data_IF_382746505058
#
_entry.id   IF_382746505058
#
_cell.length_a   1.000
_cell.length_b   1.000
_cell.length_c   1.000
_cell.angle_alpha   90.00
_cell.angle_beta   90.00
_cell.angle_gamma   90.00
#
_symmetry.space_group_name_H-M   'P 1'
#
loop_
_entity.id
_entity.type
_entity.pdbx_description
1 polymer ?
#
# COMPACT_ATOMS: atom_id res chain seq x y z
N UNK A 1 -19.21 -18.50 -20.38
CA UNK A 1 -19.93 -17.51 -18.69
C UNK A 1 -18.34 -17.87 -18.30
N UNK A 2 -18.43 -16.42 -17.14
CA UNK A 2 -17.48 -16.46 -16.44
C UNK A 2 -16.12 -15.49 -16.81
N UNK A 3 -16.84 -14.28 -17.92
CA UNK A 3 -15.43 -13.30 -18.19
C UNK A 3 -15.23 -12.13 -16.90
N UNK A 4 -13.86 -12.58 -17.18
CA UNK A 4 -13.40 -10.92 -16.06
C UNK A 4 -12.88 -10.41 -16.75
N UNK A 5 -13.37 -8.84 -16.42
CA UNK A 5 -12.34 -8.04 -17.18
C UNK A 5 -11.87 -7.16 -16.32
N UNK A 6 -10.61 -6.78 -16.65
CA UNK A 6 -9.67 -6.17 -15.92
C UNK A 6 -9.81 -4.68 -16.82
N UNK A 7 -9.46 -3.65 -15.98
CA UNK A 7 -9.70 -2.31 -16.85
C UNK A 7 -9.46 -1.00 -15.84
N UNK A 8 -8.80 -0.16 -16.08
CA UNK A 8 -8.76 1.52 -15.41
C UNK A 8 -10.18 1.98 -15.35
N UNK A 9 -9.93 3.15 -14.60
CA UNK A 9 -11.10 3.81 -14.63
C UNK A 9 -11.72 4.49 -15.90
N UNK A 10 -10.60 4.74 -17.06
CA UNK A 10 -11.08 4.98 -18.37
C UNK A 10 -11.91 4.67 -18.66
N UNK A 11 -11.74 3.18 -18.82
CA UNK A 11 -13.01 2.26 -19.35
C UNK A 11 -14.52 1.58 -18.87
N UNK A 12 -14.69 2.62 -17.78
CA UNK A 12 -15.81 2.46 -16.69
C UNK A 12 -16.99 2.83 -17.75
N UNK A 13 -16.52 4.32 -18.52
CA UNK A 13 -17.80 5.21 -19.07
C UNK A 13 -18.73 4.40 -20.10
N UNK A 14 -17.99 3.19 -20.58
CA UNK A 14 -18.84 2.96 -21.90
C UNK A 14 -19.41 1.72 -22.39
N UNK A 15 -19.57 0.93 -20.63
CA UNK A 15 -20.37 -0.17 -20.63
C UNK A 15 -21.32 -0.51 -19.62
N UNK A 16 -22.49 -0.46 -20.66
CA UNK A 16 -23.66 -0.93 -19.43
C UNK A 16 -24.51 -1.85 -19.57
N UNK A 17 -23.89 -2.79 -18.67
CA UNK A 17 -24.33 -4.28 -19.00
C UNK A 17 -24.60 -4.50 -17.16
N UNK A 18 -26.24 -4.91 -17.56
CA UNK A 18 -26.98 -4.55 -16.57
C UNK A 18 -26.80 -6.06 -15.47
N UNK A 19 -26.34 -7.05 -16.13
CA UNK A 19 -25.94 -8.73 -15.24
C UNK A 19 -24.40 -8.87 -14.74
N UNK A 20 -23.92 -7.77 -14.45
CA UNK A 20 -22.74 -7.45 -13.47
C UNK A 20 -22.93 -8.53 -12.15
N UNK A 21 -22.12 -9.29 -11.62
CA UNK A 21 -22.37 -10.10 -10.52
C UNK A 21 -21.04 -9.45 -9.43
N UNK A 22 -20.18 -9.15 -10.29
CA UNK A 22 -19.12 -8.31 -8.80
C UNK A 22 -18.31 -7.24 -9.53
N UNK A 23 -18.04 -6.34 -8.64
CA UNK A 23 -17.08 -4.98 -9.01
C UNK A 23 -16.12 -5.46 -7.98
N UNK A 24 -14.83 -5.65 -8.47
CA UNK A 24 -13.71 -5.49 -7.05
C UNK A 24 -12.43 -4.61 -7.77
N UNK A 25 -12.39 -3.14 -6.57
CA UNK A 25 -11.50 -2.92 -6.44
C UNK A 25 -9.83 -3.16 -5.84
N UNK A 26 -8.86 -3.39 -6.81
CA UNK A 26 -7.70 -4.06 -6.60
C UNK A 26 -6.56 -2.44 -5.94
N UNK A 27 -6.94 -1.51 -6.20
CA UNK A 27 -6.62 -0.43 -5.96
C UNK A 27 -7.53 0.47 -5.13
N UNK A 28 -7.20 1.55 -4.46
CA UNK A 28 -7.79 2.49 -3.67
C UNK A 28 -8.53 3.46 -4.83
N UNK A 29 -9.61 3.63 -4.97
CA UNK A 29 -10.31 4.37 -5.96
C UNK A 29 -9.97 6.42 -4.94
N UNK A 30 -9.72 6.82 -6.38
CA UNK A 30 -9.27 8.20 -5.95
C UNK A 30 -10.46 9.05 -4.64
N UNK A 31 -11.88 8.70 -4.70
CA UNK A 31 -12.72 9.40 -3.99
C UNK A 31 -13.82 8.23 -3.82
N UNK A 32 -14.69 8.92 -2.59
CA UNK A 32 -15.77 7.81 -2.60
C UNK A 32 -16.74 8.24 -3.46
N UNK A 33 -16.75 9.38 -4.10
CA UNK A 33 -18.06 9.16 -5.36
C UNK A 33 -17.62 8.78 -6.60
N UNK A 34 -16.47 8.48 -6.70
CA UNK A 34 -15.66 7.26 -7.73
C UNK A 34 -16.10 6.06 -7.58
N UNK A 35 -16.17 5.13 -6.22
CA UNK A 35 -16.09 4.19 -5.78
C UNK A 35 -17.69 3.87 -5.58
N UNK A 36 -18.40 5.00 -5.20
CA UNK A 36 -19.94 4.59 -5.35
C UNK A 36 -20.30 4.18 -7.41
N UNK A 37 -19.99 5.42 -7.70
CA UNK A 37 -19.93 5.42 -8.98
C UNK A 37 -19.77 3.43 -9.72
N UNK A 38 -18.72 3.66 -9.40
CA UNK A 38 -18.22 2.45 -9.96
C UNK A 38 -18.82 1.21 -9.58
N UNK A 39 -18.78 0.69 -8.49
CA UNK A 39 -19.52 -0.12 -7.23
C UNK A 39 -21.18 -0.22 -8.14
N UNK A 40 -21.26 0.76 -8.32
CA UNK A 40 -22.98 1.09 -8.71
C UNK A 40 -23.26 0.73 -10.10
N UNK A 41 -22.12 0.13 -11.22
CA UNK A 41 -22.29 -0.84 -11.95
C UNK A 41 -23.13 -2.35 -12.23
N UNK A 42 -22.83 -2.58 -10.83
CA UNK A 42 -22.93 -4.49 -10.45
C UNK A 42 -24.33 -4.15 -10.71
N UNK A 43 -25.04 -5.53 -10.71
CA UNK A 43 -26.42 -5.58 -10.09
C UNK A 43 -27.36 -4.87 -10.84
N UNK A 44 -27.27 -4.03 -11.30
CA UNK A 44 -28.21 -3.19 -12.22
C UNK A 44 -29.94 -3.73 -12.76
N UNK A 45 -29.47 -4.98 -13.09
CA UNK A 45 -30.67 -6.46 -13.46
C UNK A 45 -31.61 -6.58 -11.68
N UNK A 46 -31.06 -5.84 -10.67
CA UNK A 46 -31.57 -6.21 -9.23
C UNK A 46 -31.60 -7.64 -8.79
N UNK A 47 -30.92 -8.58 -9.34
CA UNK A 47 -29.88 -9.42 -8.91
C UNK A 47 -28.68 -9.12 -7.73
N UNK A 48 -28.60 -10.24 -7.04
CA UNK A 48 -27.38 -10.40 -5.75
C UNK A 48 -26.18 -9.84 -6.62
N UNK A 49 -25.31 -9.06 -6.02
CA UNK A 49 -23.91 -8.86 -6.69
C UNK A 49 -22.93 -7.99 -5.59
N UNK A 50 -21.72 -8.64 -5.80
CA UNK A 50 -21.17 -8.03 -4.58
C UNK A 50 -19.71 -6.81 -5.34
N UNK A 51 -19.63 -5.81 -4.20
CA UNK A 51 -18.50 -4.95 -3.94
C UNK A 51 -17.81 -5.19 -3.50
N UNK A 52 -16.24 -5.33 -3.85
CA UNK A 52 -14.98 -5.49 -3.16
C UNK A 52 -14.15 -4.33 -3.30
N UNK A 53 -13.92 -4.52 -2.37
CA UNK A 53 -12.08 -3.12 -2.21
C UNK A 53 -10.82 -3.89 -1.03
N UNK A 54 -9.93 -4.09 -1.85
CA UNK A 54 -8.51 -3.81 -1.51
C UNK A 54 -7.62 -2.73 -1.55
N UNK A 55 -7.01 -2.70 -0.41
CA UNK A 55 -6.20 -1.51 0.01
C UNK A 55 -5.40 -1.76 1.17
N UNK A 56 -4.30 -1.02 0.93
CA UNK A 56 -2.84 -1.09 2.10
C UNK A 56 -2.97 0.25 2.42
N UNK A 57 -1.50 0.32 2.75
CA UNK A 57 -0.72 1.66 3.31
C UNK A 57 -0.70 2.51 2.65
N UNK A 58 0.12 1.45 1.60
CA UNK A 58 0.91 2.03 0.54
C UNK A 58 0.03 2.96 -0.62
N UNK A 59 -1.37 2.61 -0.59
CA UNK A 59 -2.10 3.06 -1.55
C UNK A 59 -2.69 4.31 -1.18
N UNK A 60 -2.82 4.61 0.33
CA UNK A 60 -3.37 5.77 0.87
C UNK A 60 -2.21 6.72 1.18
N UNK A 61 -0.83 6.64 1.13
CA UNK A 61 0.38 7.37 0.84
C UNK A 61 0.28 7.91 -0.80
N UNK A 62 0.66 6.84 -1.20
CA UNK A 62 0.56 7.31 -2.50
C UNK A 62 -1.07 8.23 -3.66
N UNK A 63 -2.26 7.87 -3.36
CA UNK A 63 -3.01 9.03 -3.08
C UNK A 63 -3.09 10.29 -2.90
N UNK A 64 -2.44 10.10 -1.70
CA UNK A 64 -2.17 11.34 -0.50
C UNK A 64 -1.29 12.38 -1.76
N UNK A 65 -0.18 11.71 -1.94
CA UNK A 65 1.11 12.49 -2.66
C UNK A 65 0.11 12.51 -4.08
N UNK A 66 -0.33 12.23 -4.75
CA UNK A 66 -0.49 12.39 -5.90
C UNK A 66 -1.80 13.62 -6.18
N UNK A 67 -2.49 13.82 -4.94
CA UNK A 67 -3.17 15.06 -4.38
C UNK A 67 -2.34 16.19 -4.51
N UNK A 68 -1.24 16.19 -3.47
CA UNK A 68 -0.51 17.51 -3.30
C UNK A 68 1.12 17.79 -3.92
N UNK A 69 1.18 16.71 -5.25
CA UNK A 69 2.10 16.98 -6.02
C UNK A 69 0.77 17.16 -7.35
N UNK A 70 -0.27 18.06 -6.94
CA UNK A 70 -1.08 17.59 -8.81
C UNK A 70 -1.02 19.59 -8.85
N UNK A 71 -0.80 19.99 -10.00
CA UNK A 71 -1.20 21.29 -10.37
C UNK A 71 -2.03 22.07 -9.84
N UNK A 72 -2.96 21.53 -9.20
CA UNK A 72 -4.73 22.52 -9.02
C UNK A 72 -4.00 23.49 -8.26
N UNK A 73 -4.58 23.93 -7.42
CA UNK A 73 -4.90 25.52 -6.52
C UNK A 73 -5.23 24.47 -5.20
N UNK A 74 -4.79 24.96 -3.99
CA UNK A 74 -4.50 24.50 -2.69
C UNK A 74 -6.31 24.24 -2.33
N UNK A 75 -7.34 25.05 -2.34
CA UNK A 75 -8.65 24.89 -2.31
C UNK A 75 -9.01 23.70 -3.14
N UNK A 76 -8.67 23.23 -4.52
CA UNK A 76 -9.22 22.05 -4.94
C UNK A 76 -8.48 20.53 -4.42
N UNK A 77 -7.12 20.62 -4.38
CA UNK A 77 -6.32 19.43 -2.97
C UNK A 77 -7.37 19.36 -1.76
N UNK A 78 -7.31 20.47 -1.07
CA UNK A 78 -8.65 20.45 0.30
C UNK A 78 -9.39 19.64 0.13
N UNK A 79 -10.29 20.05 -1.14
CA UNK A 79 -11.35 19.09 -1.44
C UNK A 79 -11.18 17.84 -1.49
N UNK A 80 -10.03 17.52 -2.50
CA UNK A 80 -9.77 16.34 -3.09
C UNK A 80 -9.14 15.06 -1.63
N UNK A 81 -8.50 15.80 -0.59
CA UNK A 81 -8.01 15.35 0.94
C UNK A 81 -9.46 14.90 0.98
N UNK A 82 -10.34 15.90 1.33
CA UNK A 82 -11.28 15.88 2.11
C UNK A 82 -12.40 14.21 1.62
N UNK A 83 -12.31 14.19 -0.12
CA UNK A 83 -13.18 13.42 -0.40
C UNK A 83 -12.48 12.13 -0.32
N UNK A 84 -10.46 11.98 -0.55
CA UNK A 84 -10.07 10.90 0.00
C UNK A 84 -10.32 10.51 1.63
N UNK A 85 -10.75 11.28 2.24
CA UNK A 85 -10.79 11.28 4.14
C UNK A 85 -11.98 10.17 3.92
N UNK A 86 -12.88 10.76 3.22
CA UNK A 86 -13.98 10.04 3.17
C UNK A 86 -14.28 8.43 2.90
N UNK A 87 -13.42 8.44 1.97
CA UNK A 87 -13.21 7.02 1.56
C UNK A 87 -12.73 6.14 1.93
N UNK A 88 -11.78 6.24 2.81
CA UNK A 88 -10.74 6.10 3.92
C UNK A 88 -11.50 5.30 5.70
N UNK A 89 -12.35 6.72 5.60
CA UNK A 89 -13.41 6.40 6.49
C UNK A 89 -14.35 5.05 6.55
N UNK A 90 -15.15 4.82 5.42
CA UNK A 90 -15.84 4.34 4.37
C UNK A 90 -15.04 2.94 4.94
N UNK A 91 -13.41 2.79 4.40
CA UNK A 91 -13.09 1.65 4.38
C UNK A 91 -12.56 1.28 5.74
N UNK A 92 -12.25 2.05 6.68
CA UNK A 92 -11.91 1.89 8.24
C UNK A 92 -12.92 1.91 9.15
N UNK A 93 -14.05 2.03 8.18
CA UNK A 93 -15.39 1.89 9.28
C UNK A 93 -15.85 0.74 10.29
N UNK A 94 -15.88 0.65 11.44
CA UNK A 94 -16.79 -0.40 12.13
C UNK A 94 -18.15 -0.73 12.21
N UNK A 95 -18.86 0.36 11.80
CA UNK A 95 -20.40 0.36 11.38
C UNK A 95 -20.97 -0.15 10.04
N UNK A 96 -22.18 -0.40 10.62
CA UNK A 96 -22.73 -0.20 8.27
C UNK A 96 -22.04 0.76 7.40
N UNK A 97 -21.37 0.02 6.35
CA UNK A 97 -21.09 0.87 5.50
C UNK A 97 -22.12 1.33 4.33
N UNK A 98 -23.31 0.48 4.57
CA UNK A 98 -23.94 1.41 3.22
C UNK A 98 -24.69 2.64 4.42
N UNK A 99 -24.79 2.90 5.58
CA UNK A 99 -25.15 3.81 6.25
C UNK A 99 -24.46 4.96 5.93
N UNK A 100 -22.87 4.59 6.63
CA UNK A 100 -21.51 5.78 6.19
C UNK A 100 -22.12 6.10 4.57
N UNK A 101 -21.98 5.25 3.66
CA UNK A 101 -22.00 5.65 2.01
C UNK A 101 -23.05 6.42 2.03
N UNK A 102 -24.17 6.06 2.63
CA UNK A 102 -25.20 6.78 2.17
C UNK A 102 -25.85 8.37 2.84
N UNK A 103 -24.68 8.61 4.08
CA UNK A 103 -24.75 9.67 4.98
C UNK A 103 -23.62 11.00 3.88
N UNK A 104 -22.79 10.03 3.53
CA UNK A 104 -21.50 11.00 2.77
C UNK A 104 -22.37 11.94 1.91
N UNK A 105 -23.57 11.04 1.07
CA UNK A 105 -24.88 11.92 0.31
C UNK A 105 -25.78 12.64 0.66
N UNK A 106 -25.69 13.03 1.98
CA UNK A 106 -26.90 13.35 2.94
C UNK A 106 -28.25 12.60 3.21
N UNK A 107 -28.02 11.02 2.59
CA UNK A 107 -29.37 9.97 3.38
C UNK A 107 -28.62 9.75 4.40
N UNK A 108 -30.08 9.57 5.05
CA UNK A 108 -30.30 8.97 6.10
C UNK A 108 -30.65 7.08 6.27
N UNK A 109 -30.40 6.23 6.85
CA UNK A 109 -30.08 4.96 6.69
C UNK A 109 -30.20 3.83 8.02
N UNK A 110 -30.73 3.19 8.15
CA UNK A 110 -30.29 2.29 8.96
C UNK A 110 -29.62 0.95 8.55
N UNK A 111 -28.68 0.23 9.62
CA UNK A 111 -27.94 -1.02 9.35
C UNK A 111 -28.44 -1.77 8.27
N UNK A 112 -27.78 -2.22 7.37
CA UNK A 112 -28.04 -2.60 6.40
C UNK A 112 -28.34 -4.49 6.29
N UNK A 113 -27.72 -4.85 7.09
CA UNK A 113 -27.62 -6.48 6.93
C UNK A 113 -27.56 -6.84 5.76
N UNK A 114 -26.74 -6.52 5.07
CA UNK A 114 -26.09 -6.80 3.82
C UNK A 114 -24.47 -6.21 3.41
N UNK A 115 -23.84 -5.88 4.70
CA UNK A 115 -21.90 -5.46 3.99
C UNK A 115 -21.42 -6.21 4.97
N UNK A 116 -20.16 -6.39 4.87
CA UNK A 116 -19.10 -7.16 5.65
C UNK A 116 -19.39 -6.46 7.01
N UNK A 117 -19.38 -5.45 7.26
CA UNK A 117 -19.49 -5.50 8.69
C UNK A 117 -20.98 -5.59 9.33
N UNK A 118 -22.27 -6.06 8.77
CA UNK A 118 -23.59 -6.22 9.63
C UNK A 118 -22.96 -7.75 9.19
N UNK A 119 -22.65 -8.59 8.43
CA UNK A 119 -22.40 -9.78 8.40
C UNK A 119 -21.39 -10.56 9.01
N UNK A 120 -20.33 -10.02 9.65
CA UNK A 120 -19.03 -9.63 10.39
C UNK A 120 -18.56 -9.07 10.84
N UNK A 121 -19.05 -8.06 11.95
CA UNK A 121 -19.12 -7.31 12.52
C UNK A 121 -17.40 -7.19 13.00
N UNK A 122 -16.55 -6.28 12.79
CA UNK A 122 -15.47 -6.23 13.47
C UNK A 122 -15.07 -6.18 14.33
N UNK A 123 -13.96 -6.82 15.30
CA UNK A 123 -13.56 -6.33 16.58
C UNK A 123 -12.67 -5.40 16.34
N UNK A 124 -12.87 -4.16 17.41
CA UNK A 124 -12.39 -3.15 17.70
C UNK A 124 -11.67 -3.36 18.86
N UNK A 125 -10.75 -2.90 19.49
CA UNK A 125 -9.65 -1.94 20.49
C UNK A 125 -9.34 -1.14 20.75
N UNK A 126 -9.12 -0.50 21.88
CA UNK A 126 -8.49 0.49 22.75
C UNK A 126 -7.39 0.52 21.86
N UNK A 127 -6.98 1.61 21.31
CA UNK A 127 -5.45 1.68 20.85
C UNK A 127 -4.86 2.87 21.57
N UNK A 128 -5.72 3.83 22.01
CA UNK A 128 -4.86 5.23 22.60
C UNK A 128 -3.69 4.90 22.84
N UNK A 129 -3.09 3.90 23.32
CA UNK A 129 -1.44 3.70 24.22
C UNK A 129 -1.05 3.97 22.54
N UNK A 130 -1.36 2.79 21.59
CA UNK A 130 -0.47 3.09 20.70
C UNK A 130 -0.59 3.84 19.37
N UNK A 131 -1.86 4.63 19.66
CA UNK A 131 -1.39 5.98 18.91
C UNK A 131 -0.58 7.04 19.46
N UNK A 132 -0.73 7.00 20.66
CA UNK A 132 0.33 7.64 21.54
C UNK A 132 1.42 7.52 21.25
N UNK A 133 1.46 6.60 21.11
CA UNK A 133 3.39 5.79 21.22
C UNK A 133 3.83 6.30 19.79
N UNK A 134 3.01 6.52 18.53
CA UNK A 134 2.96 6.37 16.83
C UNK A 134 3.28 7.85 17.17
N UNK A 135 2.24 8.79 17.85
CA UNK A 135 2.38 9.97 16.90
C UNK A 135 3.47 10.89 17.99
N UNK A 136 3.76 10.36 19.27
CA UNK A 136 4.91 10.50 19.59
C UNK A 136 6.26 10.27 19.25
N UNK A 137 6.41 9.36 18.79
CA UNK A 137 7.49 8.91 17.79
C UNK A 137 7.76 9.88 16.94
N UNK A 138 7.10 10.22 16.14
CA UNK A 138 6.76 11.25 14.84
C UNK A 138 6.96 12.59 15.28
N UNK A 139 6.89 12.85 16.40
CA UNK A 139 7.21 14.01 17.17
C UNK A 139 8.96 13.76 17.12
N UNK A 140 9.20 12.82 18.30
CA UNK A 140 10.38 12.84 18.59
C UNK A 140 11.22 12.96 17.52
N UNK A 141 11.12 12.88 16.14
CA UNK A 141 12.10 12.57 15.20
C UNK A 141 12.32 14.07 14.29
N UNK A 142 11.01 14.71 14.84
CA UNK A 142 11.24 16.38 14.19
C UNK A 142 11.95 17.11 15.61
N UNK A 143 11.54 16.77 16.62
CA UNK A 143 12.04 17.60 17.99
C UNK A 143 13.94 16.84 17.46
N UNK A 144 14.58 16.12 17.01
CA UNK A 144 15.67 15.59 17.24
C UNK A 144 16.58 16.13 16.08
N UNK A 145 15.73 16.18 15.24
CA UNK A 145 16.69 16.34 14.09
C UNK A 145 16.10 17.32 12.68
N UNK A 146 14.58 17.75 13.32
CA UNK A 146 14.46 18.59 12.34
C UNK A 146 13.72 18.11 10.96
N UNK A 147 13.66 16.27 10.97
CA UNK A 147 13.42 15.64 9.76
C UNK A 147 12.54 14.56 9.80
N UNK A 148 11.37 14.49 9.17
CA UNK A 148 10.12 13.60 9.17
C UNK A 148 10.94 12.14 8.21
N UNK A 149 10.43 11.06 8.79
CA UNK A 149 9.86 9.74 8.21
C UNK A 149 9.29 9.16 8.10
N UNK A 150 9.04 7.95 6.45
CA UNK A 150 7.96 7.34 6.86
C UNK A 150 7.77 6.53 7.53
N UNK A 151 6.61 5.48 7.31
CA UNK A 151 5.71 4.33 8.36
C UNK A 151 7.12 3.46 8.47
N UNK A 152 8.19 2.94 7.70
CA UNK A 152 8.60 1.96 8.05
C UNK A 152 9.75 2.05 8.89
N UNK A 153 10.42 3.17 8.77
CA UNK A 153 11.30 3.91 10.27
C UNK A 153 10.69 4.10 10.88
N UNK A 154 9.54 4.62 10.93
CA UNK A 154 9.09 4.66 12.20
C UNK A 154 8.43 3.70 13.18
N UNK A 155 8.35 2.67 12.29
CA UNK A 155 7.81 1.46 12.80
C UNK A 155 8.77 0.41 13.46
N UNK A 156 9.94 0.46 12.76
CA UNK A 156 11.70 -0.18 13.20
C UNK A 156 12.07 0.58 14.40
N UNK A 157 11.60 2.16 14.55
CA UNK A 157 12.06 2.52 16.00
C UNK A 157 10.73 2.18 17.06
N UNK A 158 9.82 1.96 16.82
CA UNK A 158 8.97 1.70 17.62
C UNK A 158 9.06 0.39 18.22
N UNK A 159 9.16 -0.69 17.09
CA UNK A 159 9.64 -2.19 17.75
C UNK A 159 11.05 -2.21 17.96
N UNK A 160 11.63 -1.24 18.35
CA UNK A 160 13.38 -1.18 18.27
C UNK A 160 14.57 -1.87 17.84
N UNK A 161 14.01 -2.08 16.21
CA UNK A 161 15.21 -2.86 15.76
C UNK A 161 15.67 -1.97 15.19
N UNK A 162 17.51 -2.27 15.30
CA UNK A 162 19.06 -1.33 14.91
C UNK A 162 18.47 -1.72 13.73
N UNK A 163 18.75 -1.17 12.65
CA UNK A 163 19.10 -0.84 11.16
C UNK A 163 20.35 0.23 10.96
N UNK A 164 20.65 -0.04 10.03
CA UNK A 164 21.40 0.99 9.17
C UNK A 164 21.31 2.77 9.78
N UNK A 165 19.90 3.22 9.11
CA UNK A 165 19.21 3.95 9.10
C UNK A 165 18.78 4.52 10.57
N UNK A 166 18.31 3.79 11.70
CA UNK A 166 18.37 4.04 13.20
C UNK A 166 19.61 4.58 14.08
N UNK A 167 20.58 3.48 13.55
CA UNK A 167 22.10 4.11 13.95
C UNK A 167 22.83 5.41 13.15
N UNK A 168 22.27 6.05 11.94
CA UNK A 168 23.12 7.01 10.96
C UNK A 168 22.07 8.17 11.79
N UNK A 169 20.67 8.64 12.34
CA UNK A 169 20.00 8.82 12.30
C UNK A 169 20.02 8.73 14.10
N UNK A 170 20.84 8.40 14.71
CA UNK A 170 20.83 8.10 16.42
C UNK A 170 19.46 8.12 16.78
N UNK A 171 18.33 7.31 16.20
CA UNK A 171 17.04 7.18 16.67
C UNK A 171 17.17 5.79 17.85
N UNK A 172 17.99 5.39 17.85
CA UNK A 172 18.44 4.23 18.96
C UNK A 172 18.22 5.21 20.28
N UNK A 173 19.07 6.04 20.96
CA UNK A 173 18.33 6.92 21.56
C UNK A 173 17.28 7.52 22.18
N UNK A 174 16.24 7.14 21.49
CA UNK A 174 15.32 7.68 21.33
C UNK A 174 14.34 7.28 22.37
N UNK A 175 13.45 8.13 23.24
CA UNK A 175 12.50 8.01 24.49
C UNK A 175 11.30 7.12 24.09
N UNK A 176 11.18 6.85 22.85
CA UNK A 176 10.51 6.23 22.16
C UNK A 176 10.98 5.26 21.15
N UNK A 177 12.03 4.45 21.18
CA UNK A 177 13.12 3.37 21.01
C UNK A 177 12.52 1.92 21.40
N UNK A 178 11.64 1.18 20.68
CA UNK A 178 11.35 -0.14 21.48
C UNK A 178 10.38 -0.43 22.39
N UNK A 179 9.37 1.01 22.57
CA UNK A 179 8.59 0.80 23.46
C UNK A 179 7.26 0.34 22.90
N UNK A 180 7.02 0.11 21.74
CA UNK A 180 6.35 -0.33 20.88
C UNK A 180 6.68 -2.12 20.44
N UNK A 181 7.26 -2.74 20.98
CA UNK A 181 8.04 -4.10 20.45
C UNK A 181 6.76 -5.23 20.84
N UNK A 182 5.78 -4.94 21.61
CA UNK A 182 4.65 -5.69 21.67
C UNK A 182 4.04 -6.12 20.71
N UNK A 183 3.83 -5.13 19.99
CA UNK A 183 3.11 -5.02 18.49
C UNK A 183 3.84 -5.61 17.33
N UNK A 184 3.26 -6.34 16.58
CA UNK A 184 3.88 -6.95 15.13
C UNK A 184 4.00 -5.91 14.04
N UNK A 185 4.75 -5.69 13.11
CA UNK A 185 4.81 -4.90 11.91
C UNK A 185 3.39 -4.76 11.08
N UNK A 186 2.65 -5.54 11.31
CA UNK A 186 1.59 -5.41 10.64
C UNK A 186 0.50 -5.06 11.43
N UNK A 187 0.50 -5.05 12.84
CA UNK A 187 -0.21 -4.32 13.58
C UNK A 187 -0.07 -3.01 13.42
N UNK A 188 1.42 -2.45 13.41
CA UNK A 188 1.95 -0.83 13.73
C UNK A 188 0.98 -0.91 12.22
N UNK A 189 1.26 -1.35 10.77
CA UNK A 189 1.03 -0.76 9.43
C UNK A 189 -0.46 -0.35 9.95
N UNK A 190 -1.33 -1.68 10.30
CA UNK A 190 -2.48 -1.27 10.51
C UNK A 190 -2.80 0.08 11.12
N UNK A 191 -2.34 0.45 12.40
CA UNK A 191 -2.70 1.51 13.43
C UNK A 191 -1.88 3.30 12.33
N UNK A 192 -0.95 2.94 11.91
CA UNK A 192 -0.75 4.18 11.21
C UNK A 192 -1.59 4.67 9.79
N UNK A 193 -2.10 3.61 9.31
CA UNK A 193 -2.98 3.50 8.00
C UNK A 193 -4.38 4.06 8.30
N UNK A 194 -4.64 3.18 10.28
CA UNK A 194 -6.04 4.13 10.88
C UNK A 194 -5.52 5.61 11.65
N UNK A 195 -4.66 5.87 11.35
CA UNK A 195 -4.32 7.35 12.36
C UNK A 195 -4.37 8.38 10.96
N UNK A 196 -3.90 7.73 10.01
CA UNK A 196 -4.32 8.79 8.41
C UNK A 196 -5.56 8.29 8.14
N UNK A 197 -6.14 7.61 8.34
CA UNK A 197 -7.65 8.04 7.85
C UNK A 197 -8.55 8.62 8.98
N UNK A 198 -8.19 8.27 10.33
CA UNK A 198 -8.64 9.39 11.21
C UNK A 198 -8.02 11.02 10.96
N UNK A 199 -7.23 11.35 10.31
CA UNK A 199 -6.97 12.57 10.14
C UNK A 199 -5.84 13.07 11.51
N UNK A 200 -5.05 12.41 12.12
CA UNK A 200 -4.14 12.12 13.06
C UNK A 200 -2.89 12.37 12.58
N UNK A 201 -2.26 11.28 11.72
CA UNK A 201 -1.18 11.73 10.84
C UNK A 201 -1.28 11.86 9.49
N UNK A 202 -0.61 12.59 8.46
CA UNK A 202 -0.57 13.43 7.44
C UNK A 202 0.99 12.64 6.89
N UNK A 203 0.76 12.25 5.12
CA UNK A 203 1.89 12.55 4.77
C UNK A 203 2.34 13.58 3.88
N UNK A 204 3.58 13.95 4.14
CA UNK A 204 4.52 14.68 3.40
C UNK A 204 5.64 14.64 2.64
N UNK A 205 5.41 15.94 1.43
CA UNK A 205 6.47 15.79 0.64
C UNK A 205 7.05 14.42 -0.51
N UNK A 206 7.61 14.63 -1.13
CA UNK A 206 8.51 13.57 -2.11
C UNK A 206 8.51 11.89 -1.80
N UNK A 207 8.89 12.15 -0.50
CA UNK A 207 9.38 10.73 0.15
C UNK A 207 8.23 10.11 1.45
N UNK A 208 7.39 10.97 1.10
CA UNK A 208 5.68 10.18 1.77
C UNK A 208 6.27 10.08 3.52
N UNK A 209 6.87 11.24 3.94
CA UNK A 209 6.76 11.17 5.20
C UNK A 209 5.98 11.25 6.00
N UNK A 210 5.98 11.04 7.10
CA UNK A 210 4.72 11.13 8.24
C UNK A 210 4.74 12.57 9.46
N UNK A 211 3.94 12.85 9.07
CA UNK A 211 3.85 14.45 10.13
C UNK A 211 2.12 14.20 10.97
N UNK A 212 2.84 15.12 12.08
CA UNK A 212 1.37 15.62 12.59
C UNK A 212 0.20 15.75 12.24
N UNK A 213 -0.56 15.58 12.46
CA UNK A 213 -1.87 16.87 11.82
C UNK A 213 -2.74 17.38 13.02
N UNK A 214 -3.36 18.50 12.77
CA UNK A 214 -3.52 19.16 14.41
C UNK A 214 -4.39 18.36 14.98
N UNK A 215 -5.46 17.27 14.75
CA UNK A 215 -5.45 16.71 15.37
C UNK A 215 -5.46 15.46 16.52
N UNK A 216 -4.02 15.44 16.43
CA UNK A 216 -3.06 14.36 16.92
C UNK A 216 -2.08 15.43 18.58
N UNK A 217 -2.75 16.45 18.69
CA UNK A 217 -2.20 17.18 19.77
C UNK A 217 -3.24 16.32 21.13
N UNK A 218 -4.97 16.30 20.76
CA UNK A 218 -5.70 16.04 21.65
C UNK A 218 -5.50 14.59 22.45
N UNK A 219 -5.05 13.57 21.08
CA UNK A 219 -4.42 12.34 21.14
C UNK A 219 -3.78 12.07 22.07
N UNK A 220 -2.54 12.91 21.56
CA UNK A 220 -1.00 13.08 22.75
C UNK A 220 -1.22 13.40 24.20
N UNK A 221 -2.23 14.77 24.17
CA UNK A 221 -2.09 14.62 25.75
C UNK A 221 -3.68 13.62 26.46
N UNK A 222 -4.07 12.88 26.22
CA UNK A 222 -4.82 11.77 26.12
C UNK A 222 -6.12 12.32 26.78
N UNK A 223 -6.45 13.21 25.73
CA UNK A 223 -8.24 13.96 26.14
C UNK A 223 -9.15 13.36 24.92
N UNK A 224 -8.36 12.72 23.92
CA UNK A 224 -9.18 11.97 22.93
C UNK A 224 -9.03 10.54 23.01
N UNK A 225 -9.76 9.13 23.23
CA UNK A 225 -9.38 7.79 23.28
C UNK A 225 -9.35 7.29 21.49
N UNK A 226 -8.70 6.58 21.46
CA UNK A 226 -8.66 6.33 19.51
C UNK A 226 -8.99 4.54 19.78
N UNK A 227 -10.25 4.31 18.94
CA UNK A 227 -10.52 3.21 19.16
C UNK A 227 -10.26 2.78 17.95
N UNK A 228 -9.66 1.65 17.80
CA UNK A 228 -9.65 0.98 16.36
C UNK A 228 -9.75 -0.49 15.96
N UNK A 229 -9.63 -1.03 14.84
CA UNK A 229 -10.64 -1.90 14.49
C UNK A 229 -8.86 -2.89 14.31
N UNK A 230 -9.29 -4.35 15.46
CA UNK A 230 -7.89 -4.97 15.39
C UNK A 230 -7.27 -5.59 14.43
N UNK A 231 -5.84 -5.75 13.68
CA UNK A 231 -5.68 -6.50 12.70
C UNK A 231 -5.68 -8.01 12.59
N UNK A 232 -7.23 -8.56 12.07
CA UNK A 232 -7.08 -9.99 11.80
C UNK A 232 -5.69 -10.44 11.20
N UNK A 233 -4.77 -11.04 11.82
CA UNK A 233 -4.06 -11.65 10.93
C UNK A 233 -5.06 -13.40 10.56
N UNK A 234 -5.08 -13.11 9.38
CA UNK A 234 -5.83 -14.73 8.60
C UNK A 234 -5.20 -15.95 9.45
N UNK A 235 -6.04 -16.47 9.79
CA UNK A 235 -5.75 -18.06 9.98
C UNK A 235 -4.93 -18.41 9.22
N UNK A 236 -3.95 -19.04 9.56
CA UNK A 236 -2.31 -20.12 9.35
C UNK A 236 -3.88 -21.06 8.96
N UNK A 237 -4.12 -20.91 7.71
CA UNK A 237 -4.60 -22.41 7.28
C UNK A 237 -4.39 -24.10 7.86
N UNK A 238 -5.31 -24.49 8.62
CA UNK A 238 -5.66 -25.84 9.36
C UNK A 238 -4.90 -26.53 7.46
N UNK A 239 -4.27 -27.34 8.00
CA UNK A 239 -4.07 -28.90 7.72
C UNK A 239 -3.75 -28.79 6.08
N UNK A 240 -2.86 -28.60 5.94
CA UNK A 240 -2.07 -29.38 5.11
C UNK A 240 -0.74 -30.13 4.75
N UNK A 241 -0.90 -31.47 5.28
CA UNK A 241 -0.10 -32.34 5.30
C UNK A 241 1.75 -31.92 4.95
N UNK A 242 1.96 -31.42 5.82
CA UNK A 242 3.50 -31.62 5.32
C UNK A 242 4.18 -32.72 4.56
N UNK A 243 3.78 -33.51 3.35
CA UNK A 243 4.96 -34.39 2.69
C UNK A 243 6.46 -33.67 3.23
N UNK A 244 7.37 -34.26 3.96
CA UNK A 244 8.69 -34.24 4.28
C UNK A 244 9.34 -34.49 3.05
N UNK A 245 10.35 -33.15 2.64
CA UNK A 245 11.70 -33.39 1.30
C UNK A 245 12.42 -32.74 2.04
N UNK A 246 13.83 -33.25 2.50
CA UNK A 246 14.52 -32.77 3.24
C UNK A 246 15.48 -31.45 2.38
N UNK A 247 16.16 -30.74 3.16
CA UNK A 247 17.18 -29.87 3.41
C UNK A 247 17.66 -29.05 2.11
N UNK A 248 17.71 -27.90 2.43
CA UNK A 248 18.23 -26.81 1.41
C UNK A 248 17.71 -25.63 1.10
N UNK A 249 18.75 -23.97 1.94
CA UNK A 249 18.14 -23.22 1.90
C UNK A 249 17.50 -22.41 0.83
N UNK A 250 16.99 -21.07 0.76
CA UNK A 250 17.16 -19.96 0.01
C UNK A 250 15.53 -19.33 -0.40
N UNK A 251 14.75 -18.82 0.03
CA UNK A 251 13.78 -18.19 0.15
C UNK A 251 13.33 -17.71 -1.65
N UNK A 252 11.90 -18.18 -1.76
CA UNK A 252 11.63 -17.53 -3.13
C UNK A 252 10.09 -17.18 -2.73
N UNK A 253 9.93 -16.02 -3.11
CA UNK A 253 8.44 -15.33 -3.56
C UNK A 253 7.99 -15.91 -4.63
N UNK A 254 6.82 -16.70 -4.56
CA UNK A 254 6.05 -16.73 -5.93
C UNK A 254 5.52 -15.57 -6.83
N UNK A 255 5.74 -15.87 -7.69
CA UNK A 255 4.85 -14.92 -8.98
C UNK A 255 4.58 -15.93 -9.77
N UNK A 256 3.31 -15.91 -9.91
CA UNK A 256 3.09 -16.55 -10.95
C UNK A 256 3.17 -16.40 -12.78
N UNK A 257 4.47 -16.82 -13.20
CA UNK A 257 4.60 -17.23 -14.67
C UNK A 257 5.19 -18.78 -14.90
N UNK A 258 5.12 -19.30 -15.98
CA UNK A 258 5.83 -20.65 -16.29
C UNK A 258 7.35 -20.06 -15.95
N UNK A 259 8.50 -20.42 -15.24
CA UNK A 259 9.85 -20.07 -15.37
C UNK A 259 10.31 -20.31 -16.64
N UNK A 260 11.31 -18.97 -17.12
CA UNK A 260 11.97 -18.78 -18.64
C UNK A 260 12.44 -19.70 -18.16
N UNK A 261 13.43 -20.57 -19.07
CA UNK A 261 14.32 -21.03 -19.41
C UNK A 261 15.26 -20.30 -19.99
N UNK A 262 16.47 -20.93 -19.08
CA UNK A 262 17.70 -19.73 -19.01
C UNK A 262 18.94 -20.58 -19.68
N UNK A 263 19.96 -20.12 -20.04
CA UNK A 263 20.91 -20.82 -20.61
C UNK A 263 22.13 -20.38 -19.71
N UNK A 264 22.99 -21.04 -19.49
CA UNK A 264 23.85 -20.90 -18.48
C UNK A 264 24.83 -19.32 -18.24
N UNK A 265 24.73 -18.63 -19.49
CA UNK A 265 25.15 -17.62 -20.07
C UNK A 265 23.92 -16.28 -19.60
N UNK A 266 22.97 -16.92 -19.87
CA UNK A 266 21.30 -15.88 -19.38
C UNK A 266 21.61 -16.15 -18.02
N UNK A 267 21.47 -17.03 -17.22
CA UNK A 267 21.80 -17.32 -15.80
C UNK A 267 22.83 -16.23 -14.99
N UNK A 268 23.40 -16.11 -15.61
CA UNK A 268 24.45 -15.08 -15.06
C UNK A 268 23.93 -13.96 -15.27
N UNK A 269 23.67 -13.30 -16.39
CA UNK A 269 23.10 -11.66 -17.00
C UNK A 269 22.01 -11.67 -15.51
N UNK A 270 21.09 -12.69 -15.48
CA UNK A 270 19.97 -12.68 -14.73
C UNK A 270 20.53 -12.44 -13.35
N UNK A 271 21.48 -13.07 -12.87
CA UNK A 271 22.06 -12.89 -11.72
C UNK A 271 22.65 -11.29 -10.86
N UNK A 272 23.50 -10.96 -12.19
CA UNK A 272 24.34 -9.78 -12.57
C UNK A 272 23.22 -9.02 -12.66
N UNK A 273 21.96 -8.87 -13.45
CA UNK A 273 20.56 -7.57 -13.23
C UNK A 273 19.83 -7.82 -12.06
N UNK A 274 20.04 -8.95 -11.05
CA UNK A 274 19.42 -9.29 -9.90
C UNK A 274 20.13 -8.18 -9.02
N UNK A 275 21.59 -8.41 -8.79
CA UNK A 275 22.59 -8.02 -8.53
C UNK A 275 22.37 -6.30 -8.34
N UNK A 276 22.54 -5.66 -9.38
CA UNK A 276 22.22 -3.98 -10.01
C UNK A 276 20.92 -3.89 -9.43
N UNK A 277 20.16 -4.67 -9.63
CA UNK A 277 18.36 -4.37 -9.40
C UNK A 277 18.02 -4.19 -7.56
N UNK A 278 19.04 -4.75 -6.96
CA UNK A 278 19.31 -4.99 -5.68
C UNK A 278 19.80 -3.61 -5.00
N UNK A 279 20.54 -3.05 -5.66
CA UNK A 279 21.54 -1.70 -5.00
C UNK A 279 20.65 -0.83 -5.94
N UNK A 280 20.32 -0.86 -6.89
CA UNK A 280 19.68 0.38 -7.22
C UNK A 280 18.43 0.66 -6.48
N UNK A 281 17.69 -0.11 -5.77
CA UNK A 281 16.86 -0.35 -5.03
C UNK A 281 17.15 0.18 -3.14
N UNK A 282 18.60 -0.53 -3.12
CA UNK A 282 18.72 0.00 -1.68
C UNK A 282 19.01 1.60 -2.03
N UNK A 283 19.88 1.88 -3.21
CA UNK A 283 20.03 3.80 -3.12
C UNK A 283 18.63 4.30 -3.41
N UNK A 284 18.08 3.69 -4.01
CA UNK A 284 16.80 4.95 -3.90
C UNK A 284 15.49 4.41 -2.71
N UNK A 285 16.03 3.38 -1.86
CA UNK A 285 15.10 2.79 -0.65
C UNK A 285 13.77 2.39 -1.20
N UNK A 286 13.71 1.85 -2.20
CA UNK A 286 12.56 0.91 -3.08
C UNK A 286 12.74 -0.23 -2.78
N UNK A 287 11.20 -1.08 -2.66
CA UNK A 287 11.22 -2.84 -2.74
C UNK A 287 11.87 -2.96 -4.60
N UNK A 288 12.89 -4.32 -4.32
CA UNK A 288 13.37 -4.26 -6.01
C UNK A 288 12.37 -4.40 -6.93
N UNK A 289 11.45 -5.04 -6.27
CA UNK A 289 10.62 -5.46 -7.49
C UNK A 289 9.73 -4.01 -8.12
N UNK A 290 9.67 -3.07 -7.43
CA UNK A 290 9.22 -1.78 -8.34
C UNK A 290 10.44 -1.13 -9.45
N UNK A 291 11.51 -1.32 -8.72
CA UNK A 291 12.69 -0.64 -9.79
C UNK A 291 12.30 -1.75 -11.51
N UNK A 292 12.32 -3.32 -11.04
CA UNK A 292 11.51 -4.00 -11.89
C UNK A 292 11.30 -5.40 -11.41
N UNK A 293 10.46 -6.21 -12.13
CA UNK A 293 9.97 -7.56 -11.61
C UNK A 293 10.97 -8.52 -11.94
N UNK A 294 10.63 -9.71 -11.57
CA UNK A 294 11.58 -10.94 -12.05
C UNK A 294 11.44 -11.71 -13.47
N UNK A 295 9.70 -11.13 -13.64
CA UNK A 295 9.82 -11.03 -15.45
C UNK A 295 10.55 -10.85 -16.33
N UNK A 296 10.58 -9.35 -15.99
CA UNK A 296 11.14 -8.32 -16.92
C UNK A 296 13.48 -8.86 -16.93
N UNK A 297 12.85 -8.82 -15.51
CA UNK A 297 15.01 -9.15 -15.71
C UNK A 297 14.72 -10.16 -15.94
N UNK A 298 13.95 -11.86 -16.13
CA UNK A 298 14.15 -12.68 -16.86
C UNK A 298 14.46 -12.35 -18.36
N UNK A 299 13.19 -12.38 -18.91
CA UNK A 299 13.35 -11.28 -20.50
C UNK A 299 14.21 -10.32 -20.45
N UNK A 300 14.76 -9.76 -20.41
CA UNK A 300 16.23 -9.05 -20.55
C UNK A 300 17.57 -9.78 -20.12
N UNK A 301 17.35 -10.78 -19.43
CA UNK A 301 18.49 -11.92 -19.23
C UNK A 301 18.23 -12.90 -20.59
N UNK A 302 17.23 -13.23 -21.14
CA UNK A 302 16.66 -13.96 -22.25
C UNK A 302 16.99 -13.31 -23.49
N UNK A 303 16.86 -12.14 -23.77
CA UNK A 303 17.21 -11.13 -25.06
C UNK A 303 18.03 -10.41 -25.09
N UNK A 304 18.67 -10.58 -24.22
CA UNK A 304 20.15 -9.61 -24.66
C UNK A 304 20.45 -8.58 -24.88
N UNK A 305 19.57 -7.64 -24.74
CA UNK A 305 19.21 -6.29 -26.04
C UNK A 305 20.55 -5.74 -26.00
N UNK A 306 21.23 -5.06 -26.50
CA UNK A 306 22.41 -4.22 -27.03
C UNK A 306 22.39 -2.51 -26.92
N UNK A 307 21.20 -2.33 -27.57
CA UNK A 307 20.62 -1.11 -27.74
C UNK A 307 19.44 -0.46 -26.84
N UNK A 308 19.48 0.35 -26.86
CA UNK A 308 18.16 1.39 -26.12
C UNK A 308 16.55 0.88 -26.18
N UNK A 309 16.73 0.80 -28.05
CA UNK A 309 15.46 0.73 -28.59
C UNK A 309 14.86 -0.89 -28.48
N UNK A 310 16.35 -2.03 -28.63
CA UNK A 310 15.64 -3.27 -28.26
C UNK A 310 15.28 -3.11 -26.92
N UNK A 311 15.85 -2.79 -26.00
CA UNK A 311 15.44 -2.45 -24.23
C UNK A 311 14.14 -1.77 -24.44
N UNK A 312 13.44 -1.50 -24.77
CA UNK A 312 11.80 -0.49 -25.03
C UNK A 312 11.35 -1.41 -25.61
N UNK A 313 11.69 -2.60 -26.28
CA UNK A 313 10.51 -3.59 -26.71
C UNK A 313 10.12 -4.42 -25.67
N UNK A 314 11.01 -4.71 -24.63
CA UNK A 314 10.87 -5.61 -23.24
C UNK A 314 9.77 -5.27 -22.98
N UNK A 315 9.01 -6.00 -22.02
CA UNK A 315 7.39 -5.82 -21.27
C UNK A 315 7.93 -5.71 -20.07
N UNK A 316 7.13 -4.20 -19.68
CA UNK A 316 7.54 -3.89 -18.11
C UNK A 316 8.68 -2.79 -18.10
N UNK A 317 9.07 -2.36 -19.31
CA UNK A 317 9.88 -1.33 -19.26
C UNK A 317 9.68 -0.16 -20.03
N UNK A 318 8.85 1.02 -19.30
CA UNK A 318 8.69 2.28 -19.85
C UNK A 318 9.44 3.04 -20.16
N UNK A 319 9.07 3.85 -21.23
CA UNK A 319 9.81 5.34 -21.24
C UNK A 319 10.54 5.71 -20.17
N UNK A 320 9.97 6.20 -18.85
CA UNK A 320 10.53 6.99 -18.13
C UNK A 320 12.18 5.90 -17.76
N UNK A 321 11.64 4.54 -17.18
CA UNK A 321 12.21 3.78 -16.65
C UNK A 321 14.00 3.20 -18.00
N UNK A 322 13.23 3.17 -19.09
CA UNK A 322 14.55 3.18 -20.52
C UNK A 322 15.32 4.26 -19.32
N UNK A 323 14.87 5.55 -19.97
CA UNK A 323 15.45 7.36 -19.50
C UNK A 323 16.06 7.14 -18.35
N UNK A 324 15.78 6.49 -17.28
CA UNK A 324 16.47 6.62 -16.04
C UNK A 324 17.48 5.46 -15.83
N UNK A 325 17.09 4.17 -16.66
CA UNK A 325 18.01 3.04 -16.01
C UNK A 325 18.52 2.37 -16.79
N UNK A 326 18.26 2.92 -18.47
CA UNK A 326 18.59 1.96 -19.86
C UNK A 326 19.78 2.10 -20.34
N UNK A 327 21.11 3.12 -19.74
CA UNK A 327 22.13 3.34 -19.83
C UNK A 327 23.07 1.84 -18.83
N UNK A 328 22.25 1.92 -17.65
CA UNK A 328 22.89 0.79 -17.04
C UNK A 328 23.04 -0.44 -16.96
N UNK A 329 21.38 -0.61 -17.63
CA UNK A 329 20.87 -2.32 -17.85
C UNK A 329 21.51 -2.71 -18.78
N UNK A 330 22.36 -1.90 -20.20
CA UNK A 330 22.75 -2.37 -20.94
C UNK A 330 24.51 -2.39 -20.57
N UNK A 331 24.86 -1.72 -19.92
CA UNK A 331 26.06 -2.03 -19.43
C UNK A 331 26.45 -3.32 -18.43
N UNK A 332 25.15 -3.34 -17.90
CA UNK A 332 25.45 -4.92 -16.76
C UNK A 332 25.24 -5.76 -17.32
N UNK A 333 24.46 -6.10 -18.60
CA UNK A 333 24.53 -6.85 -20.05
C UNK A 333 25.48 -7.07 -20.90
N UNK A 334 26.34 -5.89 -21.02
CA UNK A 334 27.42 -5.89 -21.46
C UNK A 334 28.14 -6.80 -20.97
N UNK A 335 28.57 -7.09 -19.51
CA UNK A 335 29.72 -7.56 -18.83
C UNK A 335 30.45 -6.72 -17.95
#
# INVERSE_FOLDING_TARGET
>A
EGLIVVATVAFGMGIDKANLRFVAHLVLPKNIEGYYQETGRAGRDGAAADAWMAYGLADVVNQRRMIDESPAGEEFKKQQRAKLDALLALAEAHDCRRVRLLAYFGEHSTACGNCDNCLNPPATWDATEAARMALSTVYRFRQHSGLSFGAGHLIDVLRGKVTDKTTQHGHGTLSTFGIGAKWSEQQWRGVIRQLLSLGHLQSEGEFTTLVLADSARAVLKGEVPVTLREHRESPKGSGRTRRSSSSGGGSSGRSTAAPIKLDADGDARFSALRAWRSEVAREHNLPAYIVFNDATLAQMALTAPGTLDELSGISGVGAKKLEAYGREILRVLAG
#
